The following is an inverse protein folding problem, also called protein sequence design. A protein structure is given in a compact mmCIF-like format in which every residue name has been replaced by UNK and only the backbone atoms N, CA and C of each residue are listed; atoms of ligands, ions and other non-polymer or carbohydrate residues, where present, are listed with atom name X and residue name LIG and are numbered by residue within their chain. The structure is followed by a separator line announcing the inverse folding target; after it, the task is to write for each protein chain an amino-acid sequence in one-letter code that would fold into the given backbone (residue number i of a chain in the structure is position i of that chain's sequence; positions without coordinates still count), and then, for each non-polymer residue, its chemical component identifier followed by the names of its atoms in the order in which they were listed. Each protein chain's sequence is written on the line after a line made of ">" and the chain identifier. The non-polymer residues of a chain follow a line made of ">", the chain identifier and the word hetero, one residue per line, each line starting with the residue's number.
data_IF_116690710259
#
_entry.id   IF_116690710259
#
_cell.length_a   1.000
_cell.length_b   1.000
_cell.length_c   1.000
_cell.angle_alpha   90.00
_cell.angle_beta   90.00
_cell.angle_gamma   90.00
#
_symmetry.space_group_name_H-M   'P 1'
#
loop_
_entity.id
_entity.type
_entity.pdbx_description
1 polymer ?
#
# COMPACT_ATOMS: atom_id res chain seq x y z
N UNK A 1 10.10 -13.85 3.47
CA UNK A 1 8.57 -13.18 3.46
C UNK A 1 8.11 -12.92 4.00
N UNK A 2 8.35 -11.27 4.77
CA UNK A 2 7.75 -11.64 6.24
C UNK A 2 6.19 -10.41 6.43
N UNK A 3 5.27 -10.57 7.07
CA UNK A 3 3.69 -10.44 7.20
C UNK A 3 4.13 -8.68 8.70
N UNK A 4 3.76 -7.72 7.99
CA UNK A 4 3.79 -6.90 9.25
C UNK A 4 2.40 -6.11 10.18
N UNK A 5 1.43 -5.82 8.66
CA UNK A 5 0.23 -5.89 8.78
C UNK A 5 0.25 -3.67 9.99
N UNK A 6 0.80 -3.08 9.71
CA UNK A 6 1.44 -2.00 10.71
C UNK A 6 0.05 -0.89 10.19
N UNK A 7 -0.44 0.47 10.41
CA UNK A 7 -0.63 1.68 10.10
C UNK A 7 0.44 2.29 10.01
N UNK A 8 0.68 3.12 8.79
CA UNK A 8 2.11 3.84 8.25
C UNK A 8 1.47 4.74 7.69
N UNK A 9 1.94 5.79 7.88
CA UNK A 9 1.78 7.30 7.26
C UNK A 9 2.55 6.97 6.08
N UNK A 10 1.88 7.64 4.49
CA UNK A 10 2.52 7.56 3.42
C UNK A 10 2.49 8.79 3.03
N UNK A 11 3.17 9.21 2.36
CA UNK A 11 3.44 10.63 1.59
C UNK A 11 3.15 10.32 0.06
N UNK A 12 2.16 10.77 -0.50
CA UNK A 12 1.13 10.28 -2.00
C UNK A 12 1.16 11.67 -2.98
N UNK A 13 1.62 11.59 -4.16
CA UNK A 13 1.37 11.92 -5.05
C UNK A 13 0.28 11.73 -5.90
N UNK A 14 -0.74 13.11 -6.16
CA UNK A 14 -2.24 12.39 -7.00
C UNK A 14 -1.16 12.65 -8.19
N UNK A 15 -1.49 11.53 -8.99
CA UNK A 15 -1.47 11.45 -10.52
C UNK A 15 -2.78 11.06 -11.43
N UNK A 16 -2.68 11.32 -12.55
CA UNK A 16 -4.29 11.06 -13.08
C UNK A 16 -4.49 9.82 -13.09
N UNK A 17 -5.84 9.49 -12.25
CA UNK A 17 -6.41 8.15 -11.83
C UNK A 17 -5.68 7.44 -11.07
N UNK A 18 -5.06 7.72 -10.04
CA UNK A 18 -4.65 7.30 -9.18
C UNK A 18 -4.23 8.00 -8.17
N UNK A 19 -3.34 7.56 -6.93
CA UNK A 19 -2.52 7.69 -5.79
C UNK A 19 -1.30 7.40 -5.63
N UNK A 20 0.27 7.58 -6.35
CA UNK A 20 0.88 7.25 -6.35
C UNK A 20 1.55 7.52 -4.65
N UNK A 21 2.28 6.44 -4.50
CA UNK A 21 2.53 5.87 -3.02
C UNK A 21 4.64 6.71 -3.20
N UNK A 22 4.74 7.55 -2.50
CA UNK A 22 6.61 8.64 -2.81
C UNK A 22 7.00 7.97 -1.74
N UNK A 23 6.71 8.16 -0.08
CA UNK A 23 7.43 7.43 0.86
C UNK A 23 6.53 7.27 1.81
N UNK A 24 6.96 6.71 3.02
CA UNK A 24 6.67 5.95 4.15
C UNK A 24 7.15 5.62 4.89
N UNK A 25 6.76 5.88 6.30
CA UNK A 25 7.36 6.01 7.66
C UNK A 25 7.31 4.65 8.19
N UNK A 26 8.32 3.73 8.92
CA UNK A 26 8.09 2.41 9.00
C UNK A 26 9.50 2.48 10.57
N UNK A 27 8.84 2.17 11.42
CA UNK A 27 10.00 2.14 12.97
C UNK A 27 10.57 3.52 13.00
N UNK A 28 9.73 4.59 12.69
CA UNK A 28 11.05 6.38 12.52
C UNK A 28 11.61 5.94 11.86
N UNK A 29 11.72 5.18 10.38
CA UNK A 29 12.91 5.30 9.08
C UNK A 29 12.23 5.53 8.38
N UNK A 30 12.61 6.48 7.53
CA UNK A 30 11.85 7.06 6.22
C UNK A 30 12.22 6.27 5.24
N UNK A 31 11.07 5.50 4.02
CA UNK A 31 11.67 4.84 2.77
C UNK A 31 11.14 5.43 1.79
N UNK A 32 12.18 5.79 1.07
CA UNK A 32 12.05 6.33 -0.50
C UNK A 32 11.39 5.22 -1.02
N UNK A 33 9.82 5.28 -1.68
CA UNK A 33 9.56 5.10 -3.05
C UNK A 33 10.22 5.17 -4.27
N UNK A 34 10.91 4.15 -4.84
CA UNK A 34 11.60 4.28 -6.75
C UNK A 34 10.33 4.12 -7.33
N UNK A 35 9.89 2.16 -7.11
CA UNK A 35 9.48 2.68 -8.14
C UNK A 35 8.17 1.46 -7.63
N UNK A 36 6.68 2.04 -7.83
CA UNK A 36 5.59 1.02 -7.95
C UNK A 36 5.62 -0.21 -9.07
N UNK A 37 5.99 -1.40 -8.28
CA UNK A 37 5.73 -2.53 -9.38
C UNK A 37 4.55 -3.05 -9.73
N UNK A 38 3.87 -2.99 -8.96
CA UNK A 38 2.18 -3.31 -9.30
C UNK A 38 1.43 -2.56 -8.43
N UNK A 39 -0.08 -2.57 -9.04
CA UNK A 39 -0.67 -1.56 -8.34
C UNK A 39 -2.74 -2.47 -8.50
N UNK A 40 -3.17 -3.19 -7.80
CA UNK A 40 -4.75 -3.87 -7.76
C UNK A 40 -5.51 -3.36 -6.89
N UNK A 41 -6.59 -3.58 -7.52
CA UNK A 41 -7.78 -3.17 -6.32
C UNK A 41 -8.61 -4.63 -6.12
N UNK A 42 -8.57 -4.35 -4.42
CA UNK A 42 -9.27 -5.72 -3.79
C UNK A 42 -10.69 -4.99 -3.26
N UNK A 43 -11.52 -5.65 -3.70
CA UNK A 43 -13.31 -5.36 -3.71
C UNK A 43 -13.88 -6.83 -2.68
N UNK A 44 -14.35 -6.26 -1.50
CA UNK A 44 -15.10 -6.79 -0.82
C UNK A 44 -15.91 -7.32 -1.65
N UNK A 45 -16.65 -8.62 -1.37
CA UNK A 45 -18.06 -8.65 -1.80
C UNK A 45 -18.98 -8.61 -0.16
N UNK A 46 -19.27 -7.48 -0.51
CA UNK A 46 -20.19 -7.03 0.16
C UNK A 46 -22.24 -6.85 0.03
N UNK A 47 -23.24 -7.37 0.22
CA UNK A 47 -24.53 -6.99 -0.03
C UNK A 47 -25.11 -5.81 -0.46
N UNK A 48 -24.18 -5.10 -0.15
CA UNK A 48 -24.74 -3.39 0.03
C UNK A 48 -23.26 -2.75 -0.63
N UNK A 49 -23.77 -1.66 -1.31
CA UNK A 49 -22.26 -0.65 -1.56
C UNK A 49 -21.53 -0.13 -0.61
N UNK A 50 -22.14 0.03 0.51
CA UNK A 50 -21.79 0.64 1.48
C UNK A 50 -20.71 0.01 2.14
N UNK A 51 -20.85 -1.36 2.17
CA UNK A 51 -20.16 -2.28 3.27
C UNK A 51 -18.68 -2.83 2.40
N UNK A 52 -18.66 -2.26 1.27
CA UNK A 52 -17.26 -2.72 0.64
C UNK A 52 -16.21 -2.30 0.95
N UNK A 53 -15.30 -2.72 1.45
CA UNK A 53 -14.19 -2.45 1.54
C UNK A 53 -13.05 -2.10 0.15
N UNK A 54 -12.88 -0.61 -0.09
CA UNK A 54 -12.28 -0.43 -1.56
C UNK A 54 -10.58 -0.28 -0.77
N UNK A 55 -9.75 -2.03 -0.98
CA UNK A 55 -8.68 -1.48 -0.95
C UNK A 55 -8.07 -1.39 -2.39
N UNK A 56 -6.77 -0.34 -2.08
CA UNK A 56 -5.60 -0.57 -3.54
C UNK A 56 -4.41 -1.13 -2.93
N UNK A 57 -4.23 -2.02 -3.37
CA UNK A 57 -2.43 -2.49 -2.97
C UNK A 57 -1.73 -1.96 -3.70
N UNK A 58 -0.61 -1.98 -3.42
CA UNK A 58 0.72 -1.38 -4.02
C UNK A 58 2.07 -2.34 -3.46
N UNK A 59 2.73 -2.97 -4.80
CA UNK A 59 3.90 -3.69 -4.82
C UNK A 59 4.85 -2.36 -4.67
N UNK A 60 5.98 -2.35 -4.02
CA UNK A 60 6.52 -1.16 -4.36
C UNK A 60 7.95 -1.31 -3.70
N UNK A 61 9.03 -1.00 -4.88
CA UNK A 61 10.60 -0.87 -4.37
C UNK A 61 11.12 0.17 -3.47
N UNK A 62 11.79 -0.06 -3.09
CA UNK A 62 12.22 1.40 -2.28
C UNK A 62 13.60 1.80 -2.59
N UNK A 63 14.03 2.78 -1.99
CA UNK A 63 15.70 3.09 -2.43
C UNK A 63 16.72 2.20 -1.72
N UNK A 64 16.33 1.18 -0.68
CA UNK A 64 17.41 0.24 -0.66
C UNK A 64 17.56 -1.09 -1.25
N UNK A 65 16.30 -0.92 -2.40
CA UNK A 65 16.01 -2.28 -2.87
C UNK A 65 14.66 -3.14 -2.31
N UNK A 66 14.57 -2.97 -1.08
CA UNK A 66 13.49 -3.51 -0.28
C UNK A 66 12.09 -3.62 -1.49
N UNK A 67 11.48 -4.54 -0.88
CA UNK A 67 10.01 -4.63 -1.78
C UNK A 67 8.89 -4.69 -0.58
N UNK A 68 7.94 -3.82 -0.43
CA UNK A 68 7.56 -3.87 0.33
C UNK A 68 5.71 -3.62 -0.40
N UNK A 69 5.17 -4.92 0.22
CA UNK A 69 3.40 -4.47 -0.19
C UNK A 69 2.62 -3.68 0.89
N UNK A 70 1.95 -2.52 0.45
CA UNK A 70 1.35 -1.89 1.10
C UNK A 70 -0.21 -1.62 0.87
N UNK A 71 -1.54 -0.96 1.13
CA UNK A 71 -2.44 -1.12 0.80
C UNK A 71 -2.71 0.33 1.76
N UNK A 72 -4.09 0.68 0.41
CA UNK A 72 -4.83 1.94 1.12
C UNK A 72 -6.26 1.55 1.15
N UNK A 73 -6.83 1.34 2.25
CA UNK A 73 -7.96 1.45 2.52
C UNK A 73 -8.26 2.87 2.88
N UNK A 74 -9.44 2.63 1.51
CA UNK A 74 -10.59 4.06 1.33
C UNK A 74 -11.71 4.19 2.54
N UNK A 75 -11.94 3.49 3.48
CA UNK A 75 -12.41 3.10 4.14
C UNK A 75 -14.06 2.78 4.16
N UNK A 76 -14.91 2.57 4.52
CA UNK A 76 -16.24 2.78 4.35
C UNK A 76 -16.99 4.25 4.67
N UNK A 77 -17.65 4.86 4.08
CA UNK A 77 -18.07 6.07 4.46
C UNK A 77 -18.31 6.89 5.55
N UNK A 78 -17.20 7.46 5.90
CA UNK A 78 -17.35 8.21 7.24
C UNK A 78 -16.18 7.25 8.46
N UNK A 79 -15.41 6.35 8.09
CA UNK A 79 -14.24 5.89 8.53
C UNK A 79 -13.20 6.38 8.54
N UNK A 80 -12.86 7.47 7.28
CA UNK A 80 -11.73 8.03 7.38
C UNK A 80 -10.26 6.67 6.63
N UNK A 81 -9.45 7.56 5.96
CA UNK A 81 -9.05 6.30 4.94
C UNK A 81 -7.40 6.07 5.94
N UNK A 82 -6.70 4.86 5.64
CA UNK A 82 -5.95 4.57 6.46
C UNK A 82 -4.81 3.80 5.25
N UNK A 83 -3.43 4.06 5.36
CA UNK A 83 -2.24 3.12 4.74
C UNK A 83 -2.32 2.52 5.57
N UNK A 84 -2.17 1.25 5.10
CA UNK A 84 -1.31 -0.53 6.08
C UNK A 84 -0.14 -0.57 5.47
N UNK A 85 1.12 -0.89 5.78
CA UNK A 85 1.99 -1.79 5.49
C UNK A 85 1.96 -3.30 5.69
N UNK A 86 1.64 -4.11 4.61
CA UNK A 86 1.16 -5.21 4.94
C UNK A 86 2.32 -6.34 5.29
N UNK A 87 3.44 -6.69 4.14
CA UNK A 87 4.84 -7.62 4.70
C UNK A 87 5.34 -6.68 3.33
N UNK A 88 7.14 -7.04 3.87
CA UNK A 88 7.86 -7.52 3.14
C UNK A 88 7.99 -8.60 2.03
N UNK A 89 8.21 -8.48 0.56
CA UNK A 89 8.27 -9.35 0.12
C UNK A 89 9.46 -9.20 -0.19
N UNK A 90 9.67 -11.06 -0.87
CA UNK A 90 11.01 -11.45 -1.20
C UNK A 90 11.66 -10.59 -2.71
N UNK A 91 12.86 -10.58 -3.00
CA UNK A 91 13.29 -9.74 -3.67
C UNK A 91 13.40 -11.12 -5.07
N UNK A 92 12.71 -11.15 -6.17
CA UNK A 92 12.01 -11.34 -6.90
C UNK A 92 13.41 -12.37 -7.92
N UNK A 93 14.83 -11.50 -8.36
CA UNK A 93 15.76 -11.66 -8.91
C UNK A 93 16.92 -13.14 -8.63
N UNK A 94 16.03 -14.13 -8.15
CA UNK A 94 16.93 -14.96 -7.88
C UNK A 94 16.03 -16.15 -8.75
N UNK A 95 15.86 -16.56 -9.80
CA UNK A 95 15.79 -17.75 -10.66
C UNK A 95 16.54 -17.39 -11.69
#
# INVERSE_FOLDING_TARGET
>A
MEFIGQTIRVMTKQEPGWLRPVSFRLDGKEHTVVRVDERWEEHTLGDSWWQRRHRVHYAVTVADGRRFELYWDRGARGQGETWVLLKELADESAD
#
